data_IF_691519470736
#
_entry.id   IF_691519470736
#
_cell.length_a   1.000
_cell.length_b   1.000
_cell.length_c   1.000
_cell.angle_alpha   90.00
_cell.angle_beta   90.00
_cell.angle_gamma   90.00
#
_symmetry.space_group_name_H-M   'P 1'
#
loop_
_entity.id
_entity.type
_entity.pdbx_description
1 polymer ?
#
# COMPACT_ATOMS: atom_id res chain seq x y z
N UNK A 1 -12.37 3.21 -0.21
CA UNK A 1 -10.87 3.00 0.04
C UNK A 1 -10.08 4.09 1.60
N UNK A 2 -10.23 3.66 2.56
CA UNK A 2 -9.71 4.37 3.68
C UNK A 2 -8.02 4.34 3.89
N UNK A 3 -7.23 4.76 2.68
CA UNK A 3 -5.60 4.50 2.89
C UNK A 3 -4.82 5.25 4.24
N UNK A 4 -5.27 6.28 4.82
CA UNK A 4 -5.55 7.00 5.63
C UNK A 4 -5.79 5.95 7.03
N UNK A 5 -6.61 5.51 7.14
CA UNK A 5 -7.05 4.51 8.35
C UNK A 5 -5.52 3.37 8.26
N UNK A 6 -5.55 2.74 7.73
CA UNK A 6 -4.81 1.76 7.30
C UNK A 6 -3.35 2.12 7.21
N UNK A 7 -2.88 3.67 6.65
CA UNK A 7 -1.69 3.65 7.05
C UNK A 7 -1.11 4.33 8.76
N UNK A 8 -2.63 4.82 9.30
CA UNK A 8 -2.40 5.14 10.68
C UNK A 8 -2.10 4.14 11.50
N UNK A 9 -3.22 3.14 11.41
CA UNK A 9 -3.00 1.68 11.97
C UNK A 9 -1.72 0.87 11.78
N UNK A 10 -1.13 1.19 10.64
CA UNK A 10 0.54 0.46 10.61
C UNK A 10 1.52 1.08 11.18
N UNK A 11 1.32 2.62 11.27
CA UNK A 11 2.15 3.04 11.84
C UNK A 11 2.17 3.23 13.39
N UNK A 12 1.33 3.11 13.99
CA UNK A 12 0.99 2.90 15.31
C UNK A 12 1.56 1.29 15.85
N UNK A 13 1.46 0.69 14.81
CA UNK A 13 1.66 -0.82 14.88
C UNK A 13 3.56 -1.15 15.03
N UNK A 14 3.56 -0.15 13.90
CA UNK A 14 5.20 0.30 14.04
C UNK A 14 6.03 1.48 15.22
N UNK A 15 5.07 2.01 15.83
CA UNK A 15 5.50 2.58 16.79
C UNK A 15 5.37 2.01 18.66
N UNK A 16 4.42 2.10 18.63
CA UNK A 16 3.61 1.32 20.08
C UNK A 16 3.86 0.12 20.22
N UNK A 17 4.59 -0.67 21.23
CA UNK A 17 4.13 -1.76 21.64
C UNK A 17 3.25 -2.52 22.17
N UNK A 18 2.34 -1.01 22.79
CA UNK A 18 1.03 -2.00 23.57
C UNK A 18 0.54 -2.30 21.96
N UNK A 19 -0.13 -1.19 21.21
CA UNK A 19 -0.68 -1.56 20.01
C UNK A 19 0.15 -2.84 19.44
N UNK A 20 1.04 -3.27 19.07
CA UNK A 20 1.46 -4.58 18.67
C UNK A 20 1.51 -5.52 19.52
N UNK A 21 1.13 -5.85 20.78
CA UNK A 21 1.04 -7.09 21.78
C UNK A 21 -0.43 -7.18 21.70
N UNK A 22 -1.48 -6.01 21.68
CA UNK A 22 -2.96 -6.14 21.52
C UNK A 22 -3.04 -6.58 19.83
N UNK A 23 -2.22 -6.09 18.72
CA UNK A 23 -2.30 -6.48 17.53
C UNK A 23 -2.13 -7.86 17.39
N UNK A 24 -0.98 -8.79 18.31
CA UNK A 24 -0.90 -9.98 18.42
C UNK A 24 -1.77 -11.17 19.08
N UNK A 25 -2.30 -10.31 20.29
CA UNK A 25 -3.34 -11.07 21.45
C UNK A 25 -4.86 -11.36 20.61
N UNK A 26 -5.25 -9.54 20.04
CA UNK A 26 -6.38 -9.09 20.24
C UNK A 26 -7.04 -9.07 18.93
N UNK A 27 -6.47 -9.03 17.94
CA UNK A 27 -6.17 -8.05 16.21
C UNK A 27 -7.53 -8.10 15.56
N UNK A 28 -8.78 -8.50 15.51
CA UNK A 28 -10.22 -8.48 15.25
C UNK A 28 -10.51 -7.10 16.38
N UNK A 29 -10.16 -7.09 17.69
CA UNK A 29 -10.60 -5.76 17.81
C UNK A 29 -10.16 -4.51 17.47
N UNK A 30 -8.75 -4.86 17.57
CA UNK A 30 -7.86 -3.55 17.00
C UNK A 30 -7.84 -3.15 15.37
N UNK A 31 -8.42 -3.98 14.76
CA UNK A 31 -8.86 -3.41 13.57
C UNK A 31 -10.06 -3.14 13.36
N UNK A 32 -11.08 -3.47 14.50
CA UNK A 32 -12.56 -2.75 14.40
C UNK A 32 -12.64 -1.45 15.32
N UNK A 33 -11.42 -0.83 15.82
CA UNK A 33 -10.66 0.65 15.88
C UNK A 33 -10.99 1.34 14.82
N UNK A 34 -10.58 1.09 13.27
CA UNK A 34 -10.61 1.73 12.32
C UNK A 34 -11.41 1.19 11.46
N UNK A 35 -11.93 2.52 10.33
CA UNK A 35 -12.95 2.59 9.52
C UNK A 35 -12.01 1.48 8.55
N UNK A 36 -12.50 0.00 8.00
CA UNK A 36 -11.63 -0.77 7.10
C UNK A 36 -12.60 -1.23 6.41
N UNK A 37 -12.14 -1.29 5.09
CA UNK A 37 -12.65 -2.34 4.44
C UNK A 37 -12.38 -3.86 4.83
N UNK A 38 -13.20 -4.39 4.04
CA UNK A 38 -12.62 -6.37 3.80
C UNK A 38 -11.79 -6.33 3.52
N UNK A 39 -11.51 -5.97 2.17
CA UNK A 39 -9.91 -6.03 1.45
C UNK A 39 -8.76 -5.67 2.46
N UNK A 40 -8.78 -4.51 3.05
CA UNK A 40 -7.96 -3.92 3.59
C UNK A 40 -7.97 -4.90 5.26
N UNK A 41 -8.74 -5.15 5.48
CA UNK A 41 -9.00 -5.59 6.99
C UNK A 41 -8.20 -7.34 6.99
N UNK A 42 -8.24 -7.95 5.47
CA UNK A 42 -7.92 -9.04 5.25
C UNK A 42 -6.31 -9.06 4.88
N UNK A 43 -5.82 -7.80 3.79
CA UNK A 43 -4.60 -7.15 3.80
C UNK A 43 -3.59 -7.37 4.82
N UNK A 44 -4.15 -6.44 6.03
CA UNK A 44 -3.58 -6.59 7.24
C UNK A 44 -3.32 -7.97 8.44
N UNK A 45 -4.54 -8.39 7.88
CA UNK A 45 -4.30 -10.01 8.81
C UNK A 45 -3.82 -10.94 8.04
N UNK A 46 -3.15 -11.02 6.78
CA UNK A 46 -2.64 -12.13 6.11
C UNK A 46 -0.84 -11.45 5.93
N UNK A 47 -0.63 -10.17 6.69
CA UNK A 47 0.54 -9.51 6.29
C UNK A 47 0.85 -9.09 4.79
N UNK A 48 -0.92 -9.39 3.85
CA UNK A 48 -0.36 -8.74 2.50
C UNK A 48 0.31 -7.72 1.67
N UNK A 49 1.94 -8.06 2.10
CA UNK A 49 2.73 -6.50 1.66
C UNK A 49 2.17 -6.17 -0.05
N UNK A 50 1.84 -6.97 -0.69
CA UNK A 50 1.78 -6.79 -2.52
C UNK A 50 0.14 -6.20 -2.32
N UNK A 51 -0.55 -6.63 -2.03
CA UNK A 51 -1.67 -5.88 -1.93
C UNK A 51 -1.97 -4.25 -1.05
N UNK A 52 -1.18 -4.47 0.26
CA UNK A 52 -1.11 -3.11 0.56
C UNK A 52 -0.22 -2.53 -0.04
N UNK A 53 0.78 -2.58 -0.34
CA UNK A 53 1.26 -1.92 -1.53
C UNK A 53 0.55 -1.55 -2.67
N UNK A 54 -0.09 -1.95 -3.48
CA UNK A 54 -1.03 -1.71 -4.51
C UNK A 54 -2.21 -0.87 -4.10
N UNK A 55 -2.86 -0.73 -2.71
CA UNK A 55 -3.82 0.01 -2.14
C UNK A 55 -3.17 1.42 -1.86
N UNK A 56 -1.96 1.48 -2.18
CA UNK A 56 -1.55 3.13 -1.68
C UNK A 56 -0.36 3.27 -0.67
N UNK A 57 -0.51 1.82 0.53
CA UNK A 57 0.72 2.36 1.40
C UNK A 57 1.82 2.78 1.44
N UNK A 58 2.55 3.79 2.24
CA UNK A 58 3.69 4.38 1.92
C UNK A 58 4.53 3.31 2.02
N UNK A 59 5.79 2.94 1.24
CA UNK A 59 6.85 2.06 1.43
C UNK A 59 7.96 1.95 2.46
N UNK A 60 7.68 3.23 3.60
CA UNK A 60 8.55 2.98 4.16
C UNK A 60 7.82 2.93 5.58
N UNK A 61 6.27 2.86 5.58
CA UNK A 61 5.26 2.14 6.75
C UNK A 61 5.55 0.42 6.11
N UNK A 62 5.32 0.43 4.95
CA UNK A 62 5.25 -0.96 4.81
C UNK A 62 6.33 -1.44 5.25
N UNK A 63 7.34 -1.14 4.84
CA UNK A 63 8.77 -1.99 5.47
C UNK A 63 9.17 -2.17 6.30
N UNK A 64 8.40 -1.33 7.60
CA UNK A 64 9.03 -1.85 8.88
C UNK A 64 7.56 -2.54 9.43
N UNK A 65 6.41 -2.78 8.76
CA UNK A 65 5.43 -3.35 9.16
C UNK A 65 5.91 -5.01 8.23
N UNK A 66 6.37 -5.29 7.54
CA UNK A 66 7.37 -6.88 6.84
C UNK A 66 7.96 -7.03 8.21
N UNK A 67 8.85 -5.98 8.25
CA UNK A 67 10.04 -6.50 9.42
C UNK A 67 9.22 -6.77 10.56
N UNK A 68 8.19 -6.47 11.42
CA UNK A 68 7.26 -6.52 12.36
C UNK A 68 6.71 -7.71 12.03
N UNK A 69 6.33 -8.51 10.92
CA UNK A 69 6.28 -9.74 10.57
C UNK A 69 7.39 -10.80 10.22
N UNK A 70 8.68 -10.62 10.34
CA UNK A 70 9.88 -11.17 10.40
C UNK A 70 9.93 -11.50 8.28
N UNK A 71 9.36 -10.46 7.69
CA UNK A 71 9.72 -11.06 5.90
C UNK A 71 11.09 -9.92 5.92
N UNK A 72 11.77 -10.80 5.45
CA UNK A 72 13.12 -10.28 5.13
C UNK A 72 13.26 -9.27 3.62
N UNK A 73 14.40 -8.56 3.75
CA UNK A 73 14.14 -7.23 2.83
C UNK A 73 13.90 -8.05 0.98
N UNK A 74 14.82 -9.25 0.70
CA UNK A 74 14.45 -9.89 -0.58
C UNK A 74 12.97 -10.03 -0.75
N UNK A 75 12.03 -10.62 0.15
CA UNK A 75 10.93 -11.46 0.04
C UNK A 75 9.88 -9.77 -0.22
N UNK A 76 10.11 -8.87 0.87
CA UNK A 76 9.49 -7.82 0.91
C UNK A 76 9.57 -7.12 -0.65
N UNK A 77 10.26 -6.62 -1.06
CA UNK A 77 10.89 -6.24 -2.57
C UNK A 77 9.91 -7.33 -3.37
N UNK A 78 9.83 -8.58 -3.50
CA UNK A 78 9.58 -9.13 -4.51
C UNK A 78 7.83 -9.26 -4.15
N UNK A 79 7.56 -9.42 -2.87
CA UNK A 79 6.06 -9.45 -2.75
C UNK A 79 5.32 -8.05 -3.45
N UNK A 80 5.92 -6.83 -2.95
CA UNK A 80 5.77 -5.91 -3.33
C UNK A 80 5.79 -6.20 -5.71
N UNK A 81 6.75 -6.97 -5.83
CA UNK A 81 6.22 -6.79 -7.43
C UNK A 81 5.37 -8.07 -7.68
N UNK A 82 5.18 -8.69 -6.82
CA UNK A 82 4.02 -9.59 -7.03
C UNK A 82 2.76 -9.22 -7.04
N UNK A 83 2.66 -8.34 -5.88
CA UNK A 83 1.73 -7.26 -5.47
C UNK A 83 0.84 -6.91 -7.22
N UNK A 84 2.10 -5.65 -7.59
CA UNK A 84 1.77 -5.50 -8.85
C UNK A 84 1.29 -6.02 -10.12
N UNK A 85 1.71 -7.42 -10.31
CA UNK A 85 1.27 -8.36 -11.08
C UNK A 85 0.11 -8.73 -10.97
N UNK A 86 -0.61 -9.19 -9.22
CA UNK A 86 -2.11 -9.71 -9.48
C UNK A 86 -2.84 -8.55 -9.32
N UNK A 87 -2.50 -7.52 -8.51
CA UNK A 87 -3.35 -6.28 -7.93
C UNK A 87 -3.42 -5.15 -9.03
N UNK A 88 -2.55 -5.59 -10.01
CA UNK A 88 -2.81 -4.19 -11.24
C UNK A 88 -1.96 -2.86 -10.32
N UNK A 89 -1.84 -1.85 -10.94
CA UNK A 89 -0.98 -0.62 -10.40
C UNK A 89 -1.28 0.22 -9.51
N UNK A 90 -0.67 0.41 -8.61
CA UNK A 90 -1.16 1.28 -7.38
C UNK A 90 -2.77 1.81 -7.46
N UNK A 91 -3.08 1.89 -6.46
CA UNK A 91 -4.44 2.97 -7.00
C UNK A 91 -4.93 3.83 -6.17
N UNK A 92 -3.49 4.55 -4.98
CA UNK A 92 -4.02 5.49 -4.04
C UNK A 92 -2.49 6.13 -3.67
N UNK A 93 -2.68 7.22 -2.72
CA UNK A 93 -1.30 7.70 -2.02
C UNK A 93 -0.25 8.34 -3.00
N UNK A 94 0.93 8.88 -2.91
CA UNK A 94 1.89 8.96 -3.47
C UNK A 94 2.58 8.01 -4.90
N UNK A 95 2.39 6.77 -4.90
CA UNK A 95 2.72 5.98 -5.64
C UNK A 95 1.87 5.74 -7.20
N UNK A 96 1.15 5.82 -6.77
CA UNK A 96 -0.75 6.05 -7.65
C UNK A 96 -0.66 6.22 -8.90
N UNK A 97 -0.62 5.90 -10.04
CA UNK A 97 -0.67 5.39 -11.39
C UNK A 97 -1.44 6.59 -11.89
N UNK A 98 -1.17 7.82 -12.16
CA UNK A 98 -1.86 8.87 -12.48
C UNK A 98 -2.61 8.77 -14.48
N UNK A 99 -2.30 7.40 -14.84
CA UNK A 99 -1.71 7.36 -16.02
C UNK A 99 -1.13 8.07 -17.02
N UNK A 100 -0.26 9.14 -16.68
CA UNK A 100 1.47 9.56 -16.69
C UNK A 100 1.66 8.59 -17.85
N UNK A 101 1.75 8.27 -19.07
CA UNK A 101 2.48 8.11 -19.90
C UNK A 101 4.22 8.15 -20.47
N UNK A 102 4.65 8.91 -19.51
CA UNK A 102 6.28 9.48 -19.82
C UNK A 102 6.11 10.99 -20.27
N UNK A 103 7.28 11.15 -20.42
CA UNK A 103 7.47 12.76 -20.66
C UNK A 103 7.14 13.25 -22.28
N UNK A 104 7.59 11.66 -22.71
CA UNK A 104 8.13 11.51 -24.64
C UNK A 104 5.99 11.59 -25.11
N UNK A 105 5.77 10.79 -24.81
CA UNK A 105 3.97 10.28 -25.05
C UNK A 105 3.65 11.09 -24.59
N UNK A 106 3.37 12.23 -23.49
CA UNK A 106 2.88 13.40 -23.57
C UNK A 106 3.24 14.41 -24.17
N UNK A 107 4.33 14.53 -24.80
CA UNK A 107 5.19 15.66 -25.57
C UNK A 107 4.34 15.51 -26.96
N UNK A 108 4.44 14.00 -27.38
CA UNK A 108 4.37 13.82 -28.91
C UNK A 108 2.38 14.05 -28.85
N UNK A 109 1.66 13.51 -27.81
CA UNK A 109 0.00 14.31 -27.98
C UNK A 109 -0.07 15.79 -28.04
N UNK A 110 0.62 16.18 -26.91
CA UNK A 110 0.80 17.84 -27.72
C UNK A 110 1.26 18.56 -28.99
N UNK A 111 2.00 17.61 -29.10
CA UNK A 111 2.12 18.15 -30.98
C UNK A 111 1.55 17.81 -31.50
N UNK A 112 0.47 16.81 -31.79
CA UNK A 112 -0.48 16.20 -32.39
C UNK A 112 -1.67 17.28 -32.07
N UNK A 113 -1.71 17.30 -31.14
CA UNK A 113 -3.22 17.88 -30.95
C UNK A 113 -3.28 19.67 -31.26
N UNK A 114 -1.89 20.50 -31.38
CA UNK A 114 -1.49 21.33 -31.87
C UNK A 114 -1.55 21.49 -33.48
N UNK A 115 -1.14 20.65 -34.09
CA UNK A 115 -1.33 20.15 -35.08
C UNK A 115 -2.58 19.86 -36.01
N UNK A 116 -3.95 20.00 -35.65
CA UNK A 116 -4.89 19.17 -35.72
C UNK A 116 -5.83 20.39 -35.14
N UNK A 117 -5.34 21.59 -35.47
CA UNK A 117 -5.94 23.08 -34.85
C UNK A 117 -5.90 23.91 -35.50
#
# INVERSE_FOLDING_TARGET
>A
MSLYQVQKLIYQLNRDPRTRERYASERDAVLAEYELTAEETGALTKPDIGLLYVLGVNGQLLMHFAALHRIEWPDYLERMRQGLRDHGQVREGVYAATGYEGVEAHDARLKRARENR
#
